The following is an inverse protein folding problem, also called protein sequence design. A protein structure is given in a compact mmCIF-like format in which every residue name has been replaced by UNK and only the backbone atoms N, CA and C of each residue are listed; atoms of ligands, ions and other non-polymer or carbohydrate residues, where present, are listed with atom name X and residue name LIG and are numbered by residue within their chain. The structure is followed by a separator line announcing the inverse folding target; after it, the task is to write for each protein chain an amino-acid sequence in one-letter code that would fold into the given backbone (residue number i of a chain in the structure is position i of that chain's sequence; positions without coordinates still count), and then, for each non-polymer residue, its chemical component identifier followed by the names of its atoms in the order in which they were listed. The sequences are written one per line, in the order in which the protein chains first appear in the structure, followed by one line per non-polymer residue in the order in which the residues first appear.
data_IF_807733906235
#
_entry.id   IF_807733906235
#
_cell.length_a   1.000
_cell.length_b   1.000
_cell.length_c   1.000
_cell.angle_alpha   90.00
_cell.angle_beta   90.00
_cell.angle_gamma   90.00
#
_symmetry.space_group_name_H-M   'P 1'
#
loop_
_entity.id
_entity.type
_entity.pdbx_description
1 polymer ?
#
# COMPACT_ATOMS: atom_id res chain seq x y z
N UNK A 1 13.30 2.74 -4.45
CA UNK A 1 11.90 4.10 -4.25
C UNK A 1 12.18 5.60 -5.20
N UNK A 2 11.38 6.02 -5.91
CA UNK A 2 11.59 7.51 -6.32
C UNK A 2 11.19 8.27 -5.12
N UNK A 3 11.56 9.07 -4.31
CA UNK A 3 10.65 9.95 -3.33
C UNK A 3 10.27 11.12 -3.81
N UNK A 4 8.95 10.68 -4.88
CA UNK A 4 8.06 11.78 -4.69
C UNK A 4 7.99 12.72 -3.74
N UNK A 5 8.42 14.08 -3.50
CA UNK A 5 7.68 14.79 -2.40
C UNK A 5 6.89 15.22 -2.04
N UNK A 6 6.17 15.05 -0.53
CA UNK A 6 4.72 15.18 -0.54
C UNK A 6 5.35 16.53 0.34
N UNK A 7 6.55 17.48 0.02
CA UNK A 7 6.86 18.37 0.92
C UNK A 7 6.63 19.52 0.14
N UNK A 8 6.17 19.69 -1.40
CA UNK A 8 5.19 20.44 -2.41
C UNK A 8 4.08 20.59 -2.21
N UNK A 9 3.24 19.49 -1.49
CA UNK A 9 1.93 19.76 -1.37
C UNK A 9 1.38 20.43 0.20
N UNK A 10 2.23 20.00 0.96
CA UNK A 10 1.49 19.86 2.45
C UNK A 10 1.36 21.68 2.78
N UNK A 11 2.30 22.23 2.48
CA UNK A 11 2.24 23.55 2.47
C UNK A 11 1.01 24.42 1.75
N UNK A 12 0.30 23.84 0.89
CA UNK A 12 -0.81 24.31 0.25
C UNK A 12 -1.92 23.65 0.33
N UNK A 13 -2.30 23.12 1.85
CA UNK A 13 -3.36 22.46 2.71
C UNK A 13 -3.44 23.10 3.97
N UNK A 14 -4.29 23.31 4.18
CA UNK A 14 -5.11 24.12 5.22
C UNK A 14 -5.95 22.86 6.30
N UNK A 15 -4.98 22.71 7.26
CA UNK A 15 -5.08 21.63 8.09
C UNK A 15 -6.14 21.46 8.92
N UNK A 16 -6.84 23.19 9.19
CA UNK A 16 -8.11 23.21 10.29
C UNK A 16 -9.14 22.76 9.55
N UNK A 17 -9.74 22.05 8.15
CA UNK A 17 -10.58 21.75 7.85
C UNK A 17 -10.87 20.27 7.78
N UNK A 18 -9.98 19.19 8.09
CA UNK A 18 -9.83 17.82 7.56
C UNK A 18 -10.07 17.62 8.65
N UNK A 19 -11.20 16.37 8.50
CA UNK A 19 -12.41 15.70 9.52
C UNK A 19 -11.86 13.94 9.71
N UNK A 20 -11.33 13.87 8.64
CA UNK A 20 -10.20 12.20 8.35
C UNK A 20 -9.56 12.59 7.72
N UNK A 21 -8.40 12.02 8.05
CA UNK A 21 -6.81 11.48 7.09
C UNK A 21 -6.93 10.09 6.23
N UNK A 22 -6.93 9.69 4.87
CA UNK A 22 -6.58 8.58 4.24
C UNK A 22 -5.54 8.73 3.28
N UNK A 23 -4.21 8.00 3.29
CA UNK A 23 -3.27 8.13 2.74
C UNK A 23 -2.98 6.60 2.47
N UNK A 24 -2.66 6.37 1.38
CA UNK A 24 -2.37 5.01 0.70
C UNK A 24 -1.03 5.44 -0.20
N UNK A 25 -0.46 3.80 -0.01
CA UNK A 25 1.25 3.65 -0.91
C UNK A 25 0.76 2.60 -2.37
N UNK A 26 1.38 2.36 -2.83
CA UNK A 26 1.34 1.60 -3.72
C UNK A 26 2.95 1.17 -4.18
N UNK A 27 3.20 0.00 -3.72
CA UNK A 27 4.65 -0.76 -4.32
C UNK A 27 4.51 -1.42 -5.28
N UNK A 28 4.94 -1.63 -6.38
CA UNK A 28 4.85 -2.65 -7.26
C UNK A 28 6.86 -3.36 -7.64
N UNK A 29 6.66 -4.48 -7.11
CA UNK A 29 8.08 -5.21 -7.57
C UNK A 29 7.80 -6.03 -8.99
N UNK A 30 8.76 -5.83 -9.78
CA UNK A 30 9.14 -6.48 -11.34
C UNK A 30 9.43 -8.03 -10.60
N UNK A 31 8.17 -8.87 -11.56
CA UNK A 31 8.07 -10.14 -11.63
C UNK A 31 8.55 -10.82 -13.01
N UNK A 32 9.27 -11.75 -13.65
CA UNK A 32 9.23 -12.59 -14.94
C UNK A 32 8.09 -13.10 -15.21
N UNK A 33 7.44 -13.62 -14.02
CA UNK A 33 6.48 -14.76 -14.75
C UNK A 33 5.10 -14.27 -13.42
N UNK A 34 3.81 -14.59 -13.77
CA UNK A 34 2.88 -14.65 -13.08
C UNK A 34 2.76 -15.74 -11.70
N UNK A 35 3.64 -17.20 -12.38
CA UNK A 35 3.97 -18.50 -11.43
C UNK A 35 4.76 -17.87 -10.64
N UNK A 36 6.14 -17.05 -10.98
CA UNK A 36 7.02 -16.59 -10.02
C UNK A 36 6.46 -15.64 -8.69
N UNK A 37 5.22 -14.77 -9.24
CA UNK A 37 4.76 -13.77 -8.19
C UNK A 37 4.31 -14.81 -7.06
N UNK A 38 3.20 -15.81 -7.69
CA UNK A 38 2.62 -15.98 -6.65
C UNK A 38 3.33 -17.21 -5.98
N UNK A 39 4.87 -17.91 -5.97
CA UNK A 39 5.74 -18.59 -5.51
C UNK A 39 6.30 -17.43 -4.26
N UNK A 40 6.77 -16.19 -5.02
CA UNK A 40 7.05 -15.25 -4.23
C UNK A 40 6.43 -14.68 -2.98
N UNK A 41 4.77 -14.48 -3.06
CA UNK A 41 3.41 -14.32 -2.15
C UNK A 41 4.04 -14.55 -1.18
N UNK A 42 4.55 -16.69 -0.97
CA UNK A 42 5.04 -17.35 0.17
C UNK A 42 5.17 -16.92 0.92
N UNK A 43 6.60 -15.95 0.99
CA UNK A 43 7.49 -15.26 1.40
C UNK A 43 6.68 -14.12 2.02
N UNK A 44 5.88 -13.17 1.65
CA UNK A 44 4.93 -12.50 1.85
C UNK A 44 4.12 -12.48 2.70
N UNK A 45 3.49 -13.54 2.94
CA UNK A 45 2.42 -14.17 3.23
C UNK A 45 2.54 -15.68 3.12
N UNK A 46 3.05 -16.02 4.57
CA UNK A 46 3.70 -17.11 4.35
C UNK A 46 2.51 -18.44 5.40
N UNK A 47 1.12 -17.81 5.98
CA UNK A 47 -0.01 -18.17 6.62
C UNK A 47 -1.07 -18.23 5.22
N UNK A 48 -0.52 -17.79 4.21
CA UNK A 48 -2.21 -18.77 3.07
C UNK A 48 -1.22 -19.54 1.86
N UNK A 49 -2.40 -20.68 2.10
CA UNK A 49 -2.15 -21.74 0.88
C UNK A 49 -3.10 -20.79 -0.36
N UNK A 50 -2.20 -21.09 -1.38
CA UNK A 50 -2.00 -20.65 -2.51
C UNK A 50 -1.93 -22.02 -3.61
N UNK A 51 -2.72 -21.85 -4.48
CA UNK A 51 -2.60 -23.61 -5.32
C UNK A 51 -2.01 -22.50 -6.94
N UNK A 52 -0.90 -23.12 -6.80
CA UNK A 52 0.30 -21.81 -7.86
C UNK A 52 -0.27 -22.65 -9.68
N UNK A 53 -0.80 -23.74 -9.64
CA UNK A 53 -0.46 -24.66 -10.84
C UNK A 53 -2.05 -24.27 -11.59
N UNK A 54 -3.25 -23.65 -10.78
CA UNK A 54 -4.24 -23.60 -11.18
C UNK A 54 -4.78 -21.83 -10.93
N UNK A 55 -4.06 -21.42 -10.09
CA UNK A 55 -4.33 -19.59 -9.97
C UNK A 55 -3.70 -18.99 -11.48
N UNK A 56 -5.37 -18.27 -11.82
CA UNK A 56 -4.80 -17.45 -12.76
C UNK A 56 -4.60 -16.11 -12.80
N UNK A 57 -5.28 -15.62 -11.38
CA UNK A 57 -5.92 -14.36 -10.26
C UNK A 57 -5.13 -14.54 -9.19
N UNK A 58 -4.54 -13.30 -8.53
CA UNK A 58 -4.31 -13.33 -6.80
C UNK A 58 -5.03 -12.23 -6.63
N UNK A 59 -5.68 -12.22 -5.14
CA UNK A 59 -5.83 -11.25 -4.46
C UNK A 59 -6.49 -11.04 -3.48
N UNK A 60 -5.62 -10.64 -2.41
CA UNK A 60 -5.60 -10.72 -0.43
C UNK A 60 -5.83 -9.30 -0.07
N UNK A 61 -6.75 -9.56 0.45
CA UNK A 61 -6.59 -7.65 1.36
C UNK A 61 -7.29 -8.07 3.02
N UNK A 62 -6.26 -7.48 3.67
CA UNK A 62 -6.61 -7.36 4.71
C UNK A 62 -6.93 -6.08 5.64
N UNK A 63 -8.38 -5.71 6.44
CA UNK A 63 -8.39 -4.40 6.85
C UNK A 63 -8.22 -5.09 8.48
N UNK A 64 -7.08 -4.19 9.08
CA UNK A 64 -7.01 -4.23 10.62
C UNK A 64 -7.28 -2.72 11.00
N UNK A 65 -8.35 -2.52 11.89
CA UNK A 65 -7.96 -1.77 12.85
C UNK A 65 -7.08 -1.81 13.75
N UNK A 66 -6.09 -0.59 14.02
CA UNK A 66 -4.81 -0.24 15.13
C UNK A 66 -4.74 0.92 15.95
N UNK A 67 -4.46 0.47 17.16
CA UNK A 67 -3.81 1.93 17.79
C UNK A 67 -2.68 2.15 17.58
N UNK A 68 -2.24 3.28 17.22
CA UNK A 68 -1.10 3.96 16.88
C UNK A 68 -0.92 5.17 17.83
N UNK A 69 0.47 5.50 18.26
CA UNK A 69 0.90 6.84 19.19
C UNK A 69 1.52 7.36 17.57
N UNK A 70 1.02 9.12 18.04
CA UNK A 70 1.72 10.16 17.01
C UNK A 70 1.16 11.17 17.88
N UNK A 71 2.20 11.72 17.90
CA UNK A 71 2.10 12.79 18.95
C UNK A 71 1.71 13.44 20.15
N UNK A 72 2.40 12.26 21.15
CA UNK A 72 1.60 11.48 22.43
C UNK A 72 0.08 11.76 22.34
N UNK A 73 -0.39 11.32 21.28
CA UNK A 73 -1.94 10.79 21.33
C UNK A 73 -1.84 9.16 20.69
N UNK A 74 -3.22 8.35 21.25
CA UNK A 74 -3.33 7.19 20.44
C UNK A 74 -4.22 7.52 19.73
N UNK A 75 -4.36 7.16 18.51
CA UNK A 75 -5.54 7.24 17.47
C UNK A 75 -5.71 6.00 16.94
N UNK A 76 -7.34 5.79 17.07
CA UNK A 76 -7.78 4.76 16.29
C UNK A 76 -7.62 5.20 14.91
N UNK A 77 -6.94 3.79 13.87
CA UNK A 77 -6.79 3.82 12.16
C UNK A 77 -7.15 2.77 12.25
N UNK A 78 -7.70 2.66 10.65
CA UNK A 78 -8.30 1.24 10.03
C UNK A 78 -7.24 1.16 8.89
N UNK A 79 -6.69 0.31 8.94
CA UNK A 79 -4.81 -0.06 7.86
C UNK A 79 -5.23 -1.12 7.08
N UNK A 80 -5.48 -0.47 6.01
CA UNK A 80 -5.98 -1.50 5.17
C UNK A 80 -4.44 -2.06 3.83
N UNK A 81 -4.41 -3.50 3.80
CA UNK A 81 -3.45 -3.77 3.17
C UNK A 81 -3.84 -4.73 2.15
N UNK A 82 -3.33 -5.03 0.41
CA UNK A 82 -3.60 -5.25 -0.71
C UNK A 82 -2.77 -5.84 -1.20
N UNK A 83 -2.32 -7.30 -1.19
CA UNK A 83 -1.20 -8.44 -2.27
C UNK A 83 -2.11 -8.39 -3.31
N UNK A 84 -1.34 -8.46 -4.64
CA UNK A 84 -1.87 -9.08 -5.99
C UNK A 84 -1.05 -9.39 -6.82
N UNK A 85 -0.91 -10.21 -7.59
CA UNK A 85 -0.35 -10.31 -8.84
C UNK A 85 -0.87 -9.97 -10.36
N UNK A 86 -0.16 -9.02 -10.36
CA UNK A 86 -0.96 -8.23 -11.70
C UNK A 86 0.50 -8.63 -13.55
N UNK A 87 -0.40 -8.57 -14.34
CA UNK A 87 0.20 -8.10 -15.45
C UNK A 87 -0.02 -7.34 -16.20
N UNK A 88 0.54 -6.56 -16.46
CA UNK A 88 0.48 -4.93 -16.84
C UNK A 88 1.27 -4.99 -18.45
N UNK A 89 0.83 -3.76 -19.67
CA UNK A 89 1.10 -3.35 -20.42
C UNK A 89 1.55 -2.22 -20.42
N UNK A 90 3.00 -1.25 -20.67
CA UNK A 90 2.75 -0.43 -20.87
C UNK A 90 2.24 0.36 -22.56
N UNK A 91 1.64 1.55 -22.70
CA UNK A 91 1.81 2.30 -23.97
C UNK A 91 1.87 3.52 -23.53
N UNK A 92 3.00 3.42 -24.71
CA UNK A 92 3.90 4.70 -24.98
C UNK A 92 3.12 5.38 -25.96
N UNK A 93 2.84 6.24 -25.85
CA UNK A 93 1.97 7.39 -26.70
C UNK A 93 2.99 8.55 -26.98
N UNK A 94 2.94 8.72 -28.45
CA UNK A 94 4.05 9.69 -28.80
C UNK A 94 3.15 10.39 -30.39
N UNK A 95 3.33 11.57 -30.32
CA UNK A 95 2.77 12.04 -31.31
C UNK A 95 1.51 11.54 -32.06
N UNK A 96 0.52 11.58 -31.30
CA UNK A 96 -1.17 10.62 -31.67
C UNK A 96 -0.59 9.11 -32.18
N UNK A 97 0.66 8.37 -32.15
CA UNK A 97 1.08 6.67 -32.47
C UNK A 97 0.64 6.42 -30.52
N UNK A 98 0.32 5.28 -30.73
CA UNK A 98 0.49 4.62 -29.92
C UNK A 98 1.36 3.05 -30.39
N UNK A 99 2.58 3.30 -29.68
CA UNK A 99 3.32 2.20 -29.75
C UNK A 99 3.53 1.00 -28.58
N UNK A 100 2.91 0.17 -28.72
CA UNK A 100 3.24 -1.38 -27.54
C UNK A 100 4.98 -1.39 -27.71
N UNK A 101 5.81 -1.33 -27.08
CA UNK A 101 7.00 -1.32 -26.74
C UNK A 101 7.51 -2.18 -25.90
N UNK A 102 6.87 -2.97 -25.09
CA UNK A 102 7.55 -3.83 -24.09
C UNK A 102 6.06 -4.86 -24.02
N UNK A 103 6.40 -6.45 -24.57
CA UNK A 103 5.55 -7.44 -24.14
C UNK A 103 4.92 -7.61 -22.63
N UNK A 104 4.07 -8.70 -22.58
CA UNK A 104 4.02 -8.40 -21.36
C UNK A 104 4.14 -8.47 -20.03
N UNK A 105 4.33 -7.52 -19.49
CA UNK A 105 4.88 -7.17 -17.92
C UNK A 105 4.07 -7.53 -16.67
N UNK A 106 5.05 -8.66 -15.38
CA UNK A 106 4.39 -8.98 -14.32
C UNK A 106 4.70 -8.14 -13.45
N UNK A 107 4.01 -8.01 -12.10
CA UNK A 107 4.50 -7.31 -11.03
C UNK A 107 3.75 -7.39 -10.16
N UNK A 108 4.45 -8.07 -9.01
CA UNK A 108 3.68 -7.77 -7.51
C UNK A 108 3.53 -6.58 -7.27
N UNK A 109 1.86 -6.19 -6.77
CA UNK A 109 1.79 -5.16 -6.52
C UNK A 109 1.06 -4.99 -4.93
N UNK A 110 2.31 -4.66 -3.86
CA UNK A 110 0.95 -3.81 -2.68
C UNK A 110 0.64 -2.89 -2.50
N UNK A 111 -0.48 -2.13 -2.17
CA UNK A 111 -1.56 -1.42 -1.69
C UNK A 111 -1.57 -1.49 -0.35
N UNK A 112 -0.84 -0.40 0.54
CA UNK A 112 -1.47 -0.32 1.72
C UNK A 112 -2.10 1.11 2.05
N UNK A 113 -3.13 1.48 2.93
CA UNK A 113 -4.10 2.34 2.92
C UNK A 113 -4.48 2.30 4.38
N UNK A 114 -4.14 4.02 5.26
CA UNK A 114 -4.43 4.08 5.86
C UNK A 114 -5.36 4.70 6.43
N UNK A 115 -6.35 4.62 6.93
CA UNK A 115 -7.32 6.01 7.57
C UNK A 115 -7.40 6.30 8.77
N UNK A 116 -7.83 7.78 9.16
CA UNK A 116 -8.02 7.97 11.00
C UNK A 116 -9.92 7.66 10.83
N UNK A 117 -10.07 7.44 12.26
CA UNK A 117 -11.69 7.77 12.12
C UNK A 117 -11.90 9.38 12.22
N UNK A 118 -12.74 9.55 11.73
CA UNK A 118 -13.54 11.10 12.01
C UNK A 118 -13.18 11.48 13.66
N UNK A 119 -12.67 12.40 13.74
CA UNK A 119 -13.06 13.10 14.93
C UNK A 119 -12.84 14.37 14.76
N UNK A 120 -13.49 15.19 14.99
CA UNK A 120 -14.11 16.78 15.33
C UNK A 120 -13.21 17.42 15.71
N UNK A 121 -12.59 16.61 17.01
CA UNK A 121 -11.70 17.33 18.09
C UNK A 121 -10.02 17.25 17.93
N UNK A 122 -9.64 16.51 17.32
CA UNK A 122 -8.44 16.29 17.20
C UNK A 122 -7.71 17.42 15.96
N UNK A 123 -7.17 18.37 16.88
CA UNK A 123 -6.39 19.46 16.20
C UNK A 123 -5.22 18.52 15.38
N UNK A 124 -5.41 18.59 13.78
CA UNK A 124 -4.37 17.90 13.09
C UNK A 124 -3.86 18.35 11.99
N UNK A 125 -2.72 19.08 13.43
CA UNK A 125 -1.88 19.94 12.62
C UNK A 125 -0.90 19.83 11.57
N UNK A 126 -0.10 20.59 10.94
CA UNK A 126 0.77 20.01 9.95
C UNK A 126 1.84 18.48 10.28
N UNK A 127 2.41 18.62 11.78
CA UNK A 127 3.14 18.06 11.80
C UNK A 127 2.50 16.61 12.43
N UNK A 128 1.39 16.95 12.57
CA UNK A 128 0.47 15.40 12.99
C UNK A 128 0.24 14.74 11.25
N UNK A 129 -0.29 15.19 10.60
CA UNK A 129 -0.63 14.90 9.40
C UNK A 129 0.68 13.90 8.69
N UNK A 130 2.04 14.96 8.66
CA UNK A 130 3.13 14.65 8.38
C UNK A 130 3.67 12.67 9.50
N UNK A 131 3.62 13.16 10.93
CA UNK A 131 4.03 11.98 11.15
C UNK A 131 2.97 10.80 11.03
N UNK A 132 1.90 11.14 10.46
CA UNK A 132 0.80 9.88 9.94
C UNK A 132 1.79 9.49 8.37
N UNK A 133 1.63 10.21 7.81
CA UNK A 133 2.41 9.79 6.13
C UNK A 133 3.56 8.93 6.54
N UNK A 134 4.75 9.83 7.16
CA UNK A 134 5.89 8.94 7.47
C UNK A 134 5.75 7.36 8.30
N UNK A 135 4.64 7.47 9.21
CA UNK A 135 4.37 5.76 9.57
C UNK A 135 4.38 4.83 8.54
N UNK A 136 3.17 5.54 8.19
CA UNK A 136 2.03 4.46 6.64
C UNK A 136 3.48 4.35 5.81
N UNK A 137 4.12 5.61 5.20
CA UNK A 137 5.31 4.90 4.34
C UNK A 137 6.31 4.39 4.70
N UNK A 138 6.67 3.88 5.96
CA UNK A 138 7.53 3.20 6.97
C UNK A 138 6.76 1.73 6.76
N UNK A 139 5.65 2.16 7.32
CA UNK A 139 4.62 0.62 7.58
C UNK A 139 5.09 -0.15 6.05
N UNK A 140 4.62 0.56 4.71
CA UNK A 140 4.59 -0.22 3.72
C UNK A 140 5.87 -0.75 3.65
N UNK A 141 7.24 0.04 3.71
CA UNK A 141 8.66 -0.40 3.73
C UNK A 141 8.93 -1.72 4.36
N UNK A 142 8.33 -1.70 5.42
CA UNK A 142 8.64 -2.88 6.15
C UNK A 142 7.85 -4.02 6.00
N UNK A 143 6.63 -3.87 5.00
CA UNK A 143 5.35 -4.99 4.33
C UNK A 143 6.60 -5.26 3.18
N UNK A 144 7.04 -4.81 2.62
CA UNK A 144 7.94 -4.53 1.41
C UNK A 144 9.21 -5.42 1.52
N UNK A 145 9.91 -5.53 2.64
CA UNK A 145 11.08 -5.92 3.22
C UNK A 145 10.79 -7.42 3.48
N UNK A 146 9.83 -6.95 4.38
CA UNK A 146 9.05 -8.54 5.84
C UNK A 146 8.47 -9.00 5.08
N UNK A 147 7.19 -8.68 4.86
CA UNK A 147 6.06 -9.27 4.31
C UNK A 147 5.04 -8.95 5.47
N UNK A 148 3.88 -9.47 5.23
CA UNK A 148 2.61 -9.06 6.38
C UNK A 148 2.63 -10.21 7.34
N UNK A 149 3.54 -10.91 8.06
CA UNK A 149 4.04 -12.02 9.17
C UNK A 149 3.09 -11.68 10.63
N UNK A 150 2.36 -10.55 10.69
CA UNK A 150 1.47 -10.78 11.65
C UNK A 150 0.56 -10.87 12.01
N UNK A 151 -0.03 -11.69 10.95
CA UNK A 151 -1.35 -11.93 10.93
C UNK A 151 -1.33 -13.12 11.81
N UNK A 152 -2.32 -12.84 12.76
CA UNK A 152 -3.09 -13.57 13.92
C UNK A 152 -3.95 -14.50 13.34
N UNK A 153 -3.83 -16.04 13.35
CA UNK A 153 -4.70 -16.51 12.13
C UNK A 153 -5.76 -17.35 13.05
N UNK A 154 -5.86 -16.92 14.07
CA UNK A 154 -7.12 -16.83 14.61
C UNK A 154 -8.57 -16.99 14.38
N UNK A 155 -8.54 -16.82 12.91
CA UNK A 155 -9.93 -16.42 11.90
C UNK A 155 -9.87 -17.07 11.18
N UNK A 156 -9.46 -18.12 10.86
CA UNK A 156 -9.51 -19.24 9.90
C UNK A 156 -10.49 -20.32 10.31
#
# INVERSE_FOLDING_TARGET
FKKIIFEDFLPKLNFNEFQRIAIGTVGIQKIETFKEGLENLKFYLPYIQIDIENSKDFLFQINKPKNIDVLNRNININQITKWSVMEYKYLVVNNNLIQNLLGNQFGFRLETDINTAQDENTNKSKEFVKSIIEKEIQTSIDYFDKGDTNVNTNYA
#
